data_IF_317896905660
#
_entry.id   IF_317896905660
#
_cell.length_a   1.000
_cell.length_b   1.000
_cell.length_c   1.000
_cell.angle_alpha   90.00
_cell.angle_beta   90.00
_cell.angle_gamma   90.00
#
_symmetry.space_group_name_H-M   'P 1'
#
loop_
_entity.id
_entity.type
_entity.pdbx_description
1 polymer ?
#
# COMPACT_ATOMS: atom_id res chain seq x y z
N UNK A 1 11.34 54.67 -16.77
CA UNK A 1 12.56 53.96 -17.29
C UNK A 1 12.38 52.86 -16.36
N UNK A 2 11.61 52.04 -16.03
CA UNK A 2 11.21 50.70 -15.25
C UNK A 2 10.02 50.02 -16.02
N UNK A 3 10.09 48.78 -16.31
CA UNK A 3 10.37 47.74 -15.21
C UNK A 3 11.07 46.61 -16.30
N UNK A 4 11.85 46.05 -15.27
CA UNK A 4 12.71 44.92 -15.88
C UNK A 4 11.85 43.67 -15.82
N UNK A 5 12.42 42.71 -16.72
CA UNK A 5 11.33 41.83 -17.02
C UNK A 5 12.18 40.66 -15.88
N UNK A 6 11.43 39.95 -14.62
CA UNK A 6 11.61 38.69 -14.52
C UNK A 6 10.24 38.63 -13.60
N UNK A 7 9.58 37.13 -13.55
CA UNK A 7 10.10 35.78 -13.78
C UNK A 7 8.58 35.43 -13.90
N UNK A 8 8.85 34.75 -15.14
CA UNK A 8 7.90 33.24 -15.42
C UNK A 8 7.27 32.66 -14.25
N UNK A 9 6.33 32.74 -13.74
CA UNK A 9 5.97 31.57 -12.69
C UNK A 9 5.39 30.42 -13.21
N UNK A 10 6.35 29.47 -13.27
CA UNK A 10 6.31 28.21 -13.87
C UNK A 10 5.91 27.43 -12.44
N UNK A 11 4.52 26.50 -12.72
CA UNK A 11 4.40 25.42 -13.90
C UNK A 11 4.37 24.44 -12.32
N UNK A 12 3.26 23.92 -12.09
CA UNK A 12 3.03 22.56 -11.54
C UNK A 12 2.92 22.15 -10.60
N UNK A 13 2.52 21.84 -9.15
CA UNK A 13 2.21 20.81 -8.41
C UNK A 13 1.16 20.09 -8.90
N UNK A 14 1.08 19.26 -9.95
CA UNK A 14 -0.22 18.75 -10.49
C UNK A 14 -0.13 17.44 -9.15
N UNK A 15 -0.43 18.30 -8.06
CA UNK A 15 -0.91 17.17 -6.64
C UNK A 15 -2.59 16.61 -7.02
N UNK A 16 -2.35 14.89 -7.37
CA UNK A 16 -2.97 13.85 -6.78
C UNK A 16 -3.85 13.69 -8.10
N UNK A 17 -2.82 13.39 -9.14
CA UNK A 17 -4.00 12.34 -9.45
C UNK A 17 -3.58 10.56 -9.18
N UNK A 18 -3.54 10.71 -7.40
CA UNK A 18 -3.30 9.73 -6.41
C UNK A 18 -4.29 9.65 -5.01
N UNK A 19 -5.04 10.18 -5.31
CA UNK A 19 -6.06 10.24 -4.27
C UNK A 19 -6.59 9.28 -3.82
N UNK A 20 -7.19 7.79 -4.63
CA UNK A 20 -7.08 6.62 -3.69
C UNK A 20 -6.44 5.79 -4.92
N UNK A 21 -5.72 5.47 -4.65
CA UNK A 21 -5.26 4.36 -5.43
C UNK A 21 -5.79 2.78 -4.19
N UNK A 22 -6.91 2.47 -4.28
CA UNK A 22 -7.87 1.21 -3.57
C UNK A 22 -6.43 0.17 -4.41
N UNK A 23 -5.64 0.04 -3.91
CA UNK A 23 -4.93 -1.19 -4.39
C UNK A 23 -5.20 -2.79 -3.75
N UNK A 24 -5.64 -3.17 -3.78
CA UNK A 24 -6.09 -5.01 -3.08
C UNK A 24 -5.18 -5.70 -3.72
N UNK A 25 -4.62 -6.19 -2.85
CA UNK A 25 -3.75 -7.45 -2.82
C UNK A 25 -4.27 -8.50 -2.77
N UNK A 26 -3.42 -9.77 -3.31
CA UNK A 26 -3.87 -11.13 -3.42
C UNK A 26 -2.06 -11.79 -2.38
N UNK A 27 -2.43 -13.00 -2.44
CA UNK A 27 -1.70 -13.68 -1.50
C UNK A 27 -0.43 -13.54 -1.85
N UNK A 28 0.03 -13.19 -3.22
CA UNK A 28 1.52 -13.53 -3.84
C UNK A 28 1.89 -11.69 -3.65
N UNK A 29 1.33 -11.10 -3.55
CA UNK A 29 1.66 -9.42 -3.29
C UNK A 29 2.22 -9.70 -2.26
N UNK A 30 1.43 -10.01 -1.07
CA UNK A 30 1.79 -10.16 0.51
C UNK A 30 3.08 -10.83 0.69
N UNK A 31 3.19 -11.93 0.10
CA UNK A 31 4.34 -12.76 -0.13
C UNK A 31 5.60 -11.80 -0.81
N UNK A 32 5.46 -11.43 -1.95
CA UNK A 32 6.20 -10.25 -2.64
C UNK A 32 7.33 -9.77 -1.54
N UNK A 33 6.07 -8.46 -0.91
CA UNK A 33 6.40 -7.55 -0.01
C UNK A 33 6.69 -7.95 1.42
N UNK A 34 6.22 -9.06 1.95
CA UNK A 34 7.09 -9.15 2.96
C UNK A 34 8.58 -10.75 2.89
N UNK A 35 8.32 -10.86 1.87
CA UNK A 35 9.59 -11.72 0.92
C UNK A 35 9.17 -13.13 2.14
N UNK A 36 8.40 -13.35 2.51
CA UNK A 36 7.85 -15.08 2.89
C UNK A 36 7.25 -15.52 1.96
N UNK A 37 7.41 -17.41 2.53
CA UNK A 37 6.94 -18.26 1.63
C UNK A 37 5.09 -17.95 1.86
N UNK A 38 4.41 -18.39 0.83
CA UNK A 38 2.79 -18.19 0.64
C UNK A 38 2.51 -19.64 1.99
N UNK A 39 3.08 -20.42 1.77
CA UNK A 39 2.76 -21.50 3.49
C UNK A 39 2.67 -20.49 4.56
N UNK A 40 3.60 -19.69 4.53
CA UNK A 40 3.90 -19.67 6.03
C UNK A 40 2.76 -17.72 6.05
N UNK A 41 2.56 -17.63 5.12
CA UNK A 41 1.05 -16.42 5.22
C UNK A 41 -0.19 -17.41 4.87
N UNK A 42 -0.43 -18.33 4.43
CA UNK A 42 -1.41 -19.36 4.94
C UNK A 42 -1.87 -19.75 6.09
N UNK A 43 -0.39 -20.08 7.03
CA UNK A 43 -0.26 -20.41 8.48
C UNK A 43 -1.06 -19.21 9.14
N UNK A 44 -0.23 -17.82 9.04
CA UNK A 44 -0.61 -16.72 9.55
C UNK A 44 -2.07 -16.27 9.07
N UNK A 45 -2.93 -16.91 8.20
CA UNK A 45 -4.19 -16.59 8.18
C UNK A 45 -5.18 -17.53 8.85
N UNK A 46 -4.79 -18.26 8.71
CA UNK A 46 -5.68 -19.69 9.27
C UNK A 46 -5.39 -19.22 10.87
N UNK A 47 -4.78 -18.85 11.23
CA UNK A 47 -4.17 -18.68 12.74
C UNK A 47 -4.99 -17.16 13.01
N UNK A 48 -5.44 -16.31 12.18
CA UNK A 48 -6.13 -14.88 12.46
C UNK A 48 -5.08 -14.32 12.76
N UNK A 49 -4.10 -14.57 12.34
CA UNK A 49 -2.40 -13.55 12.93
C UNK A 49 -2.58 -12.12 11.97
N UNK A 50 -2.76 -12.53 10.63
CA UNK A 50 -2.82 -11.48 9.30
C UNK A 50 -4.35 -10.80 9.08
N UNK A 51 -3.81 -9.86 9.25
CA UNK A 51 -5.24 -8.82 8.75
C UNK A 51 -5.65 -9.40 7.34
N UNK A 52 -6.75 -9.94 7.00
CA UNK A 52 -7.25 -10.61 5.67
C UNK A 52 -8.88 -10.20 5.54
N UNK A 53 -9.68 -10.11 4.05
CA UNK A 53 -10.95 -10.49 3.82
C UNK A 53 -10.83 -11.65 3.27
N UNK A 54 -11.74 -12.25 3.16
CA UNK A 54 -12.41 -13.44 2.50
C UNK A 54 -13.92 -12.83 1.62
N UNK A 55 -13.34 -13.05 0.80
CA UNK A 55 -15.13 -12.89 -0.04
C UNK A 55 -14.78 -13.84 -1.60
N UNK A 56 -15.73 -14.99 -2.01
CA UNK A 56 -15.94 -15.71 -2.45
C UNK A 56 -14.75 -17.36 -2.21
N UNK A 57 -14.52 -17.27 -1.68
CA UNK A 57 -13.25 -18.25 -1.51
C UNK A 57 -11.69 -17.53 -1.63
N UNK A 58 -11.60 -16.48 -2.33
CA UNK A 58 -10.18 -16.03 -1.89
C UNK A 58 -9.94 -14.64 -0.95
N UNK A 59 -8.92 -14.72 -0.93
CA UNK A 59 -8.16 -14.28 0.02
C UNK A 59 -7.99 -12.88 -0.34
N UNK A 60 -7.93 -11.45 0.35
CA UNK A 60 -7.85 -10.34 -0.16
C UNK A 60 -7.51 -9.26 0.79
N UNK A 61 -6.23 -8.45 0.28
CA UNK A 61 -5.09 -7.77 1.37
C UNK A 61 -5.38 -6.40 0.93
N UNK A 62 -5.48 -5.12 2.09
CA UNK A 62 -5.10 -3.82 2.05
C UNK A 62 -3.72 -3.65 2.44
N UNK A 63 -2.98 -3.07 1.71
CA UNK A 63 -1.43 -2.89 1.81
C UNK A 63 -1.49 -1.93 2.67
N UNK A 64 -2.16 -0.88 3.23
CA UNK A 64 -2.25 -0.08 4.42
C UNK A 64 -2.02 -0.95 5.66
N UNK A 65 -2.89 -2.02 5.89
CA UNK A 65 -3.13 -2.73 6.44
C UNK A 65 -1.86 -3.80 7.14
N UNK A 66 -1.46 -4.48 6.39
CA UNK A 66 -0.46 -5.36 6.05
C UNK A 66 0.74 -4.16 6.71
N UNK A 67 1.06 -2.93 5.99
CA UNK A 67 2.29 -2.11 6.59
C UNK A 67 2.12 -2.21 8.16
N UNK A 68 0.87 -1.63 8.21
CA UNK A 68 0.29 -1.04 10.36
C UNK A 68 0.76 -2.52 10.60
N UNK A 69 0.04 -3.80 10.07
CA UNK A 69 0.83 -5.14 10.86
C UNK A 69 1.98 -5.20 11.60
N UNK A 70 3.15 -4.72 9.73
CA UNK A 70 4.52 -5.23 9.87
C UNK A 70 5.09 -4.00 11.70
N UNK A 71 4.67 -3.17 11.40
CA UNK A 71 4.70 -1.53 11.88
C UNK A 71 4.54 -2.34 13.86
N UNK A 72 3.34 -2.61 13.79
CA UNK A 72 2.44 -3.11 15.05
C UNK A 72 3.39 -4.19 15.58
N UNK A 73 3.88 -5.01 15.11
CA UNK A 73 4.67 -6.12 15.30
C UNK A 73 6.26 -6.11 15.82
N UNK A 74 6.46 -4.54 15.95
CA UNK A 74 7.92 -4.19 16.71
C UNK A 74 7.40 -4.05 18.05
N UNK A 75 7.16 -4.85 18.91
CA UNK A 75 7.53 -4.54 20.52
C UNK A 75 7.98 -5.68 20.93
#
# INVERSE_FOLDING_TARGET
>A
MVDSTRETLEGEKSFSSSLFKILIWRIDDVAKFLQVSKGHLYNLVSRGELPHRKKGGLLFFLPTEIQTWVEEGEV
#
